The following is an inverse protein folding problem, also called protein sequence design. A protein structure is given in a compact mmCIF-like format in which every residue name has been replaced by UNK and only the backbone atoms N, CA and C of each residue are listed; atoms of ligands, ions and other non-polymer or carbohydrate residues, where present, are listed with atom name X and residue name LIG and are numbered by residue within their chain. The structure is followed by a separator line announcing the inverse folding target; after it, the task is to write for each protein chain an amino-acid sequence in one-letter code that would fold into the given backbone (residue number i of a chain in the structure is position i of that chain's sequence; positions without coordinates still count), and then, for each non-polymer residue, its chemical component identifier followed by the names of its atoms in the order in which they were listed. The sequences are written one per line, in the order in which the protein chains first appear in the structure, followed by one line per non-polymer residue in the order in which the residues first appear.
data_IF_419500592357
#
_entry.id   IF_419500592357
#
_cell.length_a   1.000
_cell.length_b   1.000
_cell.length_c   1.000
_cell.angle_alpha   90.00
_cell.angle_beta   90.00
_cell.angle_gamma   90.00
#
_symmetry.space_group_name_H-M   'P 1'
#
loop_
_entity.id
_entity.type
_entity.pdbx_description
1 polymer ?
#
# COMPACT_ATOMS: atom_id res chain seq x y z
N UNK A 1 3.63 7.28 20.39
CA UNK A 1 3.97 5.79 20.45
C UNK A 1 3.42 5.08 19.23
N UNK A 2 4.20 3.99 18.98
CA UNK A 2 3.39 3.24 17.36
C UNK A 2 2.41 1.82 17.79
N UNK A 3 1.50 2.25 17.27
CA UNK A 3 0.46 0.80 17.01
C UNK A 3 0.42 0.47 15.92
N UNK A 4 0.34 -0.79 15.85
CA UNK A 4 0.65 -1.81 14.79
C UNK A 4 -1.04 -2.48 15.11
N UNK A 5 -1.43 -2.69 13.97
CA UNK A 5 -2.35 -3.92 13.33
C UNK A 5 -2.60 -4.67 12.41
N UNK A 6 -3.27 -5.58 12.04
CA UNK A 6 -2.88 -6.37 10.86
C UNK A 6 -4.27 -7.69 11.60
N UNK A 7 -4.59 -8.17 9.96
CA UNK A 7 -5.77 -9.53 10.00
C UNK A 7 -4.35 -10.34 10.28
N UNK A 8 -3.40 -11.08 10.38
CA UNK A 8 -2.51 -11.72 10.84
C UNK A 8 -2.00 -10.95 12.07
N UNK A 9 -2.55 -11.40 13.30
CA UNK A 9 -1.79 -10.85 14.25
C UNK A 9 -0.36 -10.82 14.61
N UNK A 10 0.64 -12.27 14.39
CA UNK A 10 1.50 -12.45 14.16
C UNK A 10 2.57 -11.26 13.64
N UNK A 11 2.07 -11.30 12.62
CA UNK A 11 2.67 -9.67 11.82
C UNK A 11 2.59 -8.53 12.46
N UNK A 12 1.46 -8.29 12.78
CA UNK A 12 1.50 -7.19 13.70
C UNK A 12 2.25 -7.44 15.03
N UNK A 13 2.74 -8.24 15.62
CA UNK A 13 3.44 -8.07 16.79
C UNK A 13 5.17 -8.01 15.94
N UNK A 14 5.29 -8.85 15.25
CA UNK A 14 6.08 -8.46 14.40
C UNK A 14 6.78 -7.17 14.08
N UNK A 15 5.88 -6.46 13.38
CA UNK A 15 6.31 -5.11 12.92
C UNK A 15 6.25 -4.14 13.85
N UNK A 16 5.31 -4.62 15.32
CA UNK A 16 5.38 -3.65 16.13
C UNK A 16 6.59 -3.60 17.44
N UNK A 17 7.54 -5.07 17.28
CA UNK A 17 8.79 -5.35 17.58
C UNK A 17 9.64 -4.25 16.85
N UNK A 18 9.97 -4.48 15.93
CA UNK A 18 10.70 -3.81 14.93
C UNK A 18 10.53 -2.25 15.25
N UNK A 19 9.31 -1.68 15.41
CA UNK A 19 9.14 -0.23 15.73
C UNK A 19 8.99 0.96 17.20
N UNK A 20 9.53 -0.94 17.77
CA UNK A 20 9.39 0.01 19.38
C UNK A 20 7.77 -0.13 19.80
N UNK A 21 7.02 -0.71 19.05
CA UNK A 21 5.62 0.04 19.16
C UNK A 21 4.76 -1.64 20.04
N UNK A 22 3.75 -1.16 20.05
CA UNK A 22 2.75 -2.37 20.15
C UNK A 22 1.82 -2.75 19.73
N UNK A 23 1.67 -4.20 19.40
CA UNK A 23 0.53 -4.63 18.32
C UNK A 23 -0.81 -4.84 19.27
N UNK A 24 -1.70 -4.36 18.14
CA UNK A 24 -3.66 -4.77 19.09
C UNK A 24 -4.23 -5.57 17.62
N UNK A 25 -5.38 -5.99 18.46
CA UNK A 25 -5.84 -7.03 17.16
C UNK A 25 -6.39 -6.07 16.24
N UNK A 26 -7.03 -6.68 15.17
CA UNK A 26 -7.68 -5.97 14.31
C UNK A 26 -8.86 -5.25 14.35
N UNK A 27 -9.71 -6.51 15.19
CA UNK A 27 -11.10 -5.81 15.84
C UNK A 27 -11.14 -5.04 16.70
N UNK A 28 -10.21 -4.60 17.64
CA UNK A 28 -9.96 -3.47 18.02
C UNK A 28 -9.23 -2.35 17.64
N UNK A 29 -8.98 -2.31 16.41
CA UNK A 29 -8.28 -1.35 15.24
C UNK A 29 -9.15 0.26 15.30
N UNK A 30 -10.34 0.34 15.34
CA UNK A 30 -11.31 0.85 15.56
C UNK A 30 -11.30 1.97 16.51
N UNK A 31 -11.22 1.48 17.91
CA UNK A 31 -11.29 1.78 19.20
C UNK A 31 -9.57 2.66 18.94
N UNK A 32 -8.62 2.74 18.50
CA UNK A 32 -7.36 3.00 18.86
C UNK A 32 -7.64 4.37 18.24
N UNK A 33 -7.86 4.62 17.41
CA UNK A 33 -8.63 6.14 16.37
C UNK A 33 -8.69 6.76 17.33
N UNK A 34 -9.27 6.55 18.68
CA UNK A 34 -9.91 7.76 19.59
C UNK A 34 -8.15 8.73 20.15
N UNK A 35 -7.32 7.91 20.27
CA UNK A 35 -6.21 8.59 20.68
C UNK A 35 -4.63 8.62 19.62
N UNK A 36 -5.26 8.17 18.39
CA UNK A 36 -4.41 8.47 17.25
C UNK A 36 -3.98 9.71 16.49
N UNK A 37 -2.88 10.49 16.81
CA UNK A 37 -2.84 11.38 15.95
C UNK A 37 -2.86 11.32 13.97
N UNK A 38 -1.96 10.16 13.97
CA UNK A 38 -1.35 10.04 12.40
C UNK A 38 -2.12 8.35 12.49
N UNK A 39 -2.80 8.16 11.42
CA UNK A 39 -3.36 7.08 10.81
C UNK A 39 -2.56 6.43 9.96
N UNK A 40 -1.97 5.54 9.32
CA UNK A 40 -1.01 5.10 7.83
C UNK A 40 -1.97 3.73 7.75
N UNK A 41 -2.70 3.21 6.52
CA UNK A 41 -3.35 2.24 6.22
C UNK A 41 -2.95 1.80 4.88
N UNK A 42 -2.33 0.32 4.66
CA UNK A 42 -1.64 -0.32 3.94
C UNK A 42 -1.92 -1.95 3.55
N UNK A 43 -3.74 -2.00 3.71
CA UNK A 43 -3.58 -3.51 3.93
C UNK A 43 -4.02 -3.54 2.21
N UNK A 44 -4.46 -5.60 2.06
CA UNK A 44 -4.49 -5.88 0.71
C UNK A 44 -6.20 -6.04 1.25
N UNK A 45 -6.90 -5.24 1.56
CA UNK A 45 -8.25 -5.23 1.61
C UNK A 45 -9.13 -5.13 0.50
N UNK A 46 -10.12 -5.90 -0.07
CA UNK A 46 -11.18 -5.20 -1.23
C UNK A 46 -12.21 -4.54 -0.80
N UNK A 47 -12.06 -3.76 0.42
CA UNK A 47 -13.21 -3.57 0.83
C UNK A 47 -12.63 -2.53 1.73
N UNK A 48 -13.15 -1.19 2.13
CA UNK A 48 -12.79 -0.62 3.10
C UNK A 48 -12.82 -1.42 4.45
N UNK A 49 -11.78 -1.06 5.39
CA UNK A 49 -11.40 -1.63 6.45
C UNK A 49 -11.78 -0.45 7.67
N UNK A 50 -11.58 0.67 7.39
CA UNK A 50 -12.12 1.83 8.11
C UNK A 50 -13.73 2.39 7.72
N UNK A 51 -14.84 2.54 7.84
CA UNK A 51 -15.66 2.49 7.26
C UNK A 51 -17.04 3.79 8.31
N UNK A 52 -17.83 3.92 7.83
CA UNK A 52 -18.69 5.04 8.91
C UNK A 52 -19.26 4.47 9.68
N UNK A 53 -19.60 2.91 9.76
CA UNK A 53 -20.37 2.46 10.66
C UNK A 53 -19.49 2.15 11.85
N UNK A 54 -18.19 1.61 11.36
CA UNK A 54 -17.42 1.09 12.86
C UNK A 54 -16.40 2.13 13.18
N UNK A 55 -16.55 3.12 12.34
CA UNK A 55 -15.22 4.45 13.28
C UNK A 55 -15.98 5.66 13.17
N UNK A 56 -17.21 5.95 13.20
CA UNK A 56 -17.96 7.66 13.67
C UNK A 56 -18.07 7.32 14.96
N UNK A 57 -18.25 6.38 16.02
CA UNK A 57 -18.92 6.94 17.25
C UNK A 57 -17.29 7.13 18.00
N UNK A 58 -15.60 6.88 17.56
CA UNK A 58 -14.89 6.73 18.38
C UNK A 58 -14.50 8.17 17.07
N UNK A 59 -14.58 8.52 16.46
CA UNK A 59 -14.00 9.54 15.45
C UNK A 59 -14.89 10.76 15.88
N UNK A 60 -15.69 10.99 16.62
CA UNK A 60 -16.74 11.60 17.41
C UNK A 60 -16.65 11.89 18.55
N UNK A 61 -15.84 10.95 19.27
CA UNK A 61 -15.45 11.15 20.67
C UNK A 61 -14.36 11.92 20.66
N UNK A 62 -13.48 12.10 19.64
CA UNK A 62 -12.21 12.61 19.68
C UNK A 62 -12.74 14.58 19.69
N UNK A 63 -14.00 14.61 19.38
CA UNK A 63 -14.26 16.07 19.93
C UNK A 63 -14.12 17.11 18.58
N UNK A 64 -13.96 17.02 17.72
CA UNK A 64 -12.50 17.39 16.57
C UNK A 64 -11.31 17.47 16.50
N UNK A 65 -11.02 17.04 17.81
CA UNK A 65 -9.48 17.28 17.64
C UNK A 65 -8.86 16.32 16.47
N UNK A 66 -7.98 17.29 15.46
CA UNK A 66 -7.33 16.71 14.33
C UNK A 66 -6.79 15.11 14.39
N UNK A 67 -6.88 14.22 13.13
CA UNK A 67 -6.25 13.16 12.96
C UNK A 67 -6.24 13.07 11.41
N UNK A 68 -5.09 12.71 11.24
CA UNK A 68 -4.53 12.62 9.50
C UNK A 68 -4.38 10.94 9.68
N UNK A 69 -5.08 11.01 8.46
CA UNK A 69 -5.31 9.34 7.79
C UNK A 69 -4.70 9.33 6.57
N UNK A 70 -3.08 8.17 6.39
CA UNK A 70 -3.15 8.36 4.81
C UNK A 70 -3.06 6.81 4.76
N UNK A 71 -3.92 6.96 3.33
CA UNK A 71 -4.11 6.16 2.52
C UNK A 71 -3.62 5.52 1.19
N UNK A 72 -2.36 4.31 1.75
CA UNK A 72 -1.60 3.95 1.01
C UNK A 72 -2.08 2.78 -0.02
N UNK A 73 -3.81 1.86 0.72
CA UNK A 73 -4.17 0.81 -0.28
C UNK A 73 -4.22 0.94 -1.80
N UNK A 74 -4.57 0.11 -2.38
CA UNK A 74 -5.14 0.01 -3.86
C UNK A 74 -5.65 -1.51 -3.77
N UNK A 75 -7.23 -1.43 -4.18
CA UNK A 75 -8.40 -0.49 -3.88
C UNK A 75 -8.12 -0.03 -1.65
N UNK A 76 -8.88 1.35 -1.60
CA UNK A 76 -8.60 1.97 -0.71
C UNK A 76 -9.03 1.53 0.49
N UNK A 77 -8.28 1.74 1.27
CA UNK A 77 -8.52 1.34 2.81
C UNK A 77 -9.52 1.66 3.78
N UNK A 78 -9.68 3.56 3.08
CA UNK A 78 -10.51 3.98 4.22
C UNK A 78 -11.81 4.95 3.38
N UNK A 79 -12.63 4.54 3.90
CA UNK A 79 -14.29 5.27 3.00
C UNK A 79 -13.81 6.83 3.18
N UNK A 80 -14.15 7.61 1.84
CA UNK A 80 -14.15 8.60 1.63
C UNK A 80 -15.04 9.49 2.77
N UNK A 81 -16.16 8.58 2.99
CA UNK A 81 -17.21 9.33 3.40
C UNK A 81 -16.75 9.81 5.03
N UNK A 82 -15.77 9.11 5.61
CA UNK A 82 -14.88 9.56 6.72
C UNK A 82 -14.70 11.00 6.88
N UNK A 83 -14.07 11.66 5.70
CA UNK A 83 -13.93 13.28 5.35
C UNK A 83 -15.11 13.95 6.09
N UNK A 84 -16.14 13.72 6.08
CA UNK A 84 -17.65 14.51 6.90
C UNK A 84 -17.66 14.87 8.29
N UNK A 85 -16.68 14.11 9.42
CA UNK A 85 -16.85 13.96 10.47
C UNK A 85 -15.14 15.45 10.67
N UNK A 86 -15.68 16.09 11.76
CA UNK A 86 -15.22 17.32 11.78
C UNK A 86 -13.40 16.65 12.98
N UNK A 87 -12.68 17.21 11.87
CA UNK A 87 -10.98 16.88 12.74
C UNK A 87 -10.60 15.47 11.71
N UNK A 88 -11.04 15.11 10.81
CA UNK A 88 -10.53 13.84 10.27
C UNK A 88 -9.79 14.77 8.63
N UNK A 89 -9.05 14.54 8.39
CA UNK A 89 -8.34 14.31 7.48
C UNK A 89 -7.67 13.13 6.77
N UNK A 90 -8.29 13.02 5.20
CA UNK A 90 -7.64 11.69 4.45
C UNK A 90 -7.07 12.47 3.52
N UNK A 91 -5.57 11.25 3.37
CA UNK A 91 -4.52 11.90 2.27
C UNK A 91 -4.34 10.73 2.01
N UNK A 92 -4.54 10.50 0.08
CA UNK A 92 -3.99 8.85 -0.40
C UNK A 92 -2.79 9.57 -1.26
N UNK A 93 -2.03 8.56 -1.71
CA UNK A 93 -0.57 8.38 -2.58
C UNK A 93 -0.81 9.25 -3.44
N UNK A 94 -1.91 9.82 -4.15
CA UNK A 94 -1.66 10.31 -5.00
C UNK A 94 -1.85 12.37 -4.28
N UNK A 95 -2.26 12.29 -3.57
CA UNK A 95 -2.13 13.99 -2.66
C UNK A 95 -0.42 13.64 -2.17
N UNK A 96 0.11 12.98 -1.77
CA UNK A 96 1.45 12.90 -1.62
C UNK A 96 2.59 13.52 -2.25
N UNK A 97 2.11 12.82 -3.57
CA UNK A 97 2.94 12.83 -4.88
C UNK A 97 3.34 14.34 -5.28
N UNK A 98 2.03 15.42 -4.90
CA UNK A 98 2.30 16.66 -5.46
C UNK A 98 2.95 17.70 -4.26
N UNK A 99 3.39 16.66 -3.38
CA UNK A 99 5.08 17.20 -2.41
C UNK A 99 6.17 17.24 -2.88
N UNK A 100 6.52 15.99 -3.56
CA UNK A 100 7.93 15.22 -3.68
C UNK A 100 8.50 15.58 -5.15
N UNK A 101 8.11 17.08 -5.66
CA UNK A 101 8.27 17.48 -7.17
C UNK A 101 9.78 17.83 -7.25
N UNK A 102 10.89 17.71 -5.87
CA UNK A 102 12.07 18.06 -6.06
C UNK A 102 13.25 17.03 -6.19
N UNK A 103 12.55 15.95 -6.82
CA UNK A 103 13.40 14.45 -7.50
C UNK A 103 13.13 14.15 -8.60
N UNK A 104 12.93 14.94 -9.53
CA UNK A 104 12.85 14.61 -10.92
C UNK A 104 14.01 14.07 -11.89
N UNK A 105 15.27 14.83 -11.37
CA UNK A 105 16.92 14.00 -11.92
C UNK A 105 16.84 12.95 -11.70
N UNK A 106 17.27 12.45 -10.08
CA UNK A 106 17.39 11.12 -9.57
C UNK A 106 16.34 9.92 -10.40
N UNK A 107 14.76 9.99 -10.39
CA UNK A 107 14.12 9.34 -11.20
C UNK A 107 13.97 9.47 -12.84
N UNK A 108 14.45 10.20 -13.42
CA UNK A 108 15.10 9.98 -14.65
C UNK A 108 16.26 9.06 -14.62
N UNK A 109 17.48 9.18 -13.79
CA UNK A 109 18.54 8.55 -13.86
C UNK A 109 18.36 6.75 -13.65
N UNK A 110 17.46 6.58 -12.85
CA UNK A 110 16.66 5.44 -11.91
C UNK A 110 15.33 4.94 -13.16
N UNK A 111 14.40 5.44 -13.52
CA UNK A 111 13.87 4.66 -15.01
C UNK A 111 14.95 4.50 -16.11
N UNK A 112 16.27 5.17 -16.72
CA UNK A 112 17.12 4.86 -17.18
C UNK A 112 17.39 3.58 -17.30
N UNK A 113 17.87 3.36 -15.96
CA UNK A 113 18.74 2.39 -15.85
C UNK A 113 17.91 0.95 -15.54
N UNK A 114 16.12 1.10 -15.35
CA UNK A 114 15.58 0.29 -15.38
C UNK A 114 14.46 -0.08 -16.75
N UNK A 115 14.88 1.00 -17.79
CA UNK A 115 14.75 0.44 -19.67
C UNK A 115 15.39 0.03 -19.98
N UNK A 116 16.98 0.18 -19.59
CA UNK A 116 17.88 -1.25 -20.54
C UNK A 116 18.04 -2.36 -19.45
N UNK A 117 17.56 -2.43 -18.36
CA UNK A 117 17.11 -3.42 -17.39
C UNK A 117 16.14 -4.73 -18.57
N UNK A 118 15.10 -3.97 -18.84
CA UNK A 118 13.84 -3.97 -19.94
C UNK A 118 14.15 -4.73 -21.08
N UNK A 119 15.06 -4.07 -21.92
CA UNK A 119 15.88 -3.91 -23.15
C UNK A 119 16.67 -5.90 -22.96
N UNK A 120 17.51 -5.89 -22.41
CA UNK A 120 17.76 -6.89 -22.16
C UNK A 120 17.46 -8.47 -21.47
N UNK A 121 15.80 -8.02 -20.97
CA UNK A 121 15.60 -9.69 -20.82
C UNK A 121 14.34 -9.39 -21.55
N UNK A 122 13.92 -8.45 -22.63
CA UNK A 122 13.16 -8.62 -24.09
C UNK A 122 13.99 -9.25 -25.13
N UNK A 123 15.33 -9.23 -25.22
CA UNK A 123 15.99 -9.87 -26.23
C UNK A 123 15.88 -10.93 -25.66
N UNK A 124 16.48 -11.47 -24.58
CA UNK A 124 16.68 -12.99 -23.78
C UNK A 124 14.86 -14.01 -23.92
N UNK A 125 14.04 -13.26 -23.56
CA UNK A 125 12.85 -13.17 -24.32
C UNK A 125 12.01 -14.22 -25.41
N UNK A 126 12.60 -13.12 -26.15
CA UNK A 126 12.82 -13.49 -27.93
C UNK A 126 13.43 -14.42 -28.37
N UNK A 127 14.44 -14.21 -27.81
CA UNK A 127 15.36 -15.63 -27.95
C UNK A 127 15.25 -17.16 -27.69
N UNK A 128 14.50 -17.14 -26.62
CA UNK A 128 13.51 -17.92 -25.44
C UNK A 128 12.49 -18.48 -27.00
N UNK A 129 11.91 -17.57 -26.89
CA UNK A 129 10.55 -17.72 -27.82
C UNK A 129 11.05 -18.03 -29.03
N UNK A 130 11.74 -17.96 -29.80
CA UNK A 130 12.88 -18.36 -31.20
C UNK A 130 13.26 -19.60 -30.94
N UNK A 131 13.51 -20.10 -29.94
CA UNK A 131 13.91 -21.51 -29.76
C UNK A 131 12.73 -22.66 -29.76
N UNK A 132 11.63 -22.14 -29.02
CA UNK A 132 9.91 -22.55 -28.73
C UNK A 132 10.18 -22.91 -30.78
N UNK A 133 9.91 -21.76 -31.80
CA UNK A 133 9.66 -22.17 -32.70
C UNK A 133 10.41 -22.83 -33.41
N UNK A 134 11.60 -23.43 -32.92
CA UNK A 134 12.92 -24.48 -33.89
C UNK A 134 12.24 -25.89 -33.38
N UNK A 135 11.81 -26.34 -32.45
CA UNK A 135 11.27 -27.79 -31.58
C UNK A 135 10.25 -28.22 -33.00
N UNK A 136 9.15 -27.44 -33.39
CA UNK A 136 8.59 -28.33 -34.35
C UNK A 136 8.84 -29.18 -35.57
N UNK A 137 10.07 -28.10 -36.13
CA UNK A 137 10.59 -28.41 -37.21
C UNK A 137 11.68 -29.45 -37.09
N UNK A 138 12.67 -29.21 -35.95
CA UNK A 138 13.70 -30.49 -35.74
C UNK A 138 13.36 -32.04 -35.20
N UNK A 139 11.37 -32.01 -34.81
CA UNK A 139 10.75 -32.88 -34.83
C UNK A 139 10.59 -33.23 -35.96
N UNK A 140 9.57 -32.63 -37.04
CA UNK A 140 9.78 -33.34 -38.46
C UNK A 140 10.87 -33.55 -39.40
N UNK A 141 12.14 -33.51 -39.16
CA UNK A 141 13.34 -33.95 -39.36
C UNK A 141 13.77 -35.05 -39.35
N UNK A 142 13.23 -35.51 -38.07
CA UNK A 142 13.86 -36.75 -37.24
C UNK A 142 12.76 -38.17 -38.05
N UNK A 143 12.18 -37.70 -38.70
CA UNK A 143 11.15 -38.67 -39.56
C UNK A 143 11.72 -38.97 -40.86
#
# INVERSE_FOLDING_TARGET
SVIVSNRSYDKAVSMAQALGGRAVRFDELAQQLENADIVISCTAASHYVLHRENCFEVLKARNGNRIIMIDIAVPRDIDPVLVDIPGVYIYDIDDLQNVVDSSLLERQRAARTADHIVDEELIKFNEWMGALYVVPVITALKE
#
